data_IF_512263779286
#
_entry.id   IF_512263779286
#
_cell.length_a   1.000
_cell.length_b   1.000
_cell.length_c   1.000
_cell.angle_alpha   90.00
_cell.angle_beta   90.00
_cell.angle_gamma   90.00
#
_symmetry.space_group_name_H-M   'P 1'
#
loop_
_entity.id
_entity.type
_entity.pdbx_description
1 polymer ?
#
# COMPACT_ATOMS: atom_id res chain seq x y z
N UNK A 1 21.38 -43.05 -18.80
CA UNK A 1 21.43 -41.40 -18.71
C UNK A 1 20.28 -41.06 -20.07
N UNK A 2 19.98 -39.65 -19.32
CA UNK A 2 18.86 -38.80 -19.73
C UNK A 2 19.72 -37.97 -21.04
N UNK A 3 19.03 -37.50 -21.76
CA UNK A 3 19.78 -36.31 -22.83
C UNK A 3 20.50 -35.31 -21.86
N UNK A 4 19.37 -34.94 -20.84
CA UNK A 4 20.58 -33.64 -20.12
C UNK A 4 21.25 -34.35 -19.24
N UNK A 5 21.71 -35.26 -19.42
CA UNK A 5 23.31 -35.39 -18.60
C UNK A 5 22.90 -36.36 -17.05
N UNK A 6 21.58 -36.19 -16.97
CA UNK A 6 21.43 -36.72 -15.38
C UNK A 6 20.84 -38.53 -15.56
N UNK A 7 21.27 -39.18 -14.56
CA UNK A 7 21.03 -40.07 -14.06
C UNK A 7 19.94 -40.53 -13.46
N UNK A 8 18.63 -41.45 -13.66
CA UNK A 8 17.90 -41.76 -12.56
C UNK A 8 17.94 -43.54 -12.86
N UNK A 9 17.35 -43.84 -11.33
CA UNK A 9 17.29 -45.64 -11.60
C UNK A 9 15.50 -45.65 -11.73
N UNK A 10 14.88 -46.79 -12.65
CA UNK A 10 13.81 -46.88 -13.22
C UNK A 10 13.61 -48.08 -13.46
N UNK A 11 12.40 -48.26 -13.36
CA UNK A 11 11.58 -49.82 -13.48
C UNK A 11 12.12 -50.58 -15.41
N UNK A 12 12.25 -51.54 -15.08
CA UNK A 12 12.93 -51.90 -16.99
C UNK A 12 11.38 -51.67 -17.71
N UNK A 13 10.35 -52.31 -16.86
CA UNK A 13 8.76 -52.31 -17.35
C UNK A 13 8.18 -51.05 -18.14
N UNK A 14 8.70 -49.44 -17.21
CA UNK A 14 8.71 -48.56 -17.47
C UNK A 14 9.40 -47.94 -18.47
N UNK A 15 10.64 -48.23 -18.78
CA UNK A 15 11.04 -48.11 -19.92
C UNK A 15 10.71 -48.60 -21.63
N UNK A 16 10.53 -49.73 -21.26
CA UNK A 16 9.57 -51.25 -22.31
C UNK A 16 8.95 -50.25 -22.99
N UNK A 17 7.25 -49.48 -21.83
CA UNK A 17 6.37 -49.33 -22.15
C UNK A 17 6.53 -47.55 -22.21
N UNK A 18 7.65 -47.11 -22.75
CA UNK A 18 7.58 -45.33 -23.07
C UNK A 18 7.06 -44.78 -21.73
N UNK A 19 6.70 -45.20 -20.42
CA UNK A 19 6.02 -44.65 -19.79
C UNK A 19 7.47 -43.42 -19.13
N UNK A 20 8.41 -43.72 -18.89
CA UNK A 20 9.66 -43.21 -18.72
C UNK A 20 10.50 -42.68 -19.62
N UNK A 21 10.52 -41.42 -20.04
CA UNK A 21 11.24 -40.55 -21.05
C UNK A 21 12.15 -40.00 -21.01
N UNK A 22 12.25 -39.55 -19.70
CA UNK A 22 13.27 -38.69 -19.53
C UNK A 22 13.80 -38.68 -17.94
N UNK A 23 14.66 -37.95 -16.88
CA UNK A 23 14.80 -38.05 -15.29
C UNK A 23 13.46 -36.57 -14.94
N UNK A 24 12.42 -36.32 -15.73
CA UNK A 24 11.47 -35.14 -15.51
C UNK A 24 12.07 -33.71 -15.75
N UNK A 25 13.38 -33.97 -16.53
CA UNK A 25 13.73 -32.47 -16.90
C UNK A 25 12.58 -32.07 -17.94
N UNK A 26 12.13 -32.77 -18.99
CA UNK A 26 11.50 -32.36 -20.02
C UNK A 26 9.93 -31.93 -19.31
N UNK A 27 9.42 -32.64 -18.02
CA UNK A 27 8.16 -32.12 -17.64
C UNK A 27 8.33 -30.42 -16.76
N UNK A 28 9.55 -30.99 -16.44
CA UNK A 28 9.84 -28.99 -15.32
C UNK A 28 10.13 -28.54 -16.60
N UNK A 29 10.59 -28.36 -17.79
CA UNK A 29 10.89 -27.52 -18.88
C UNK A 29 9.53 -27.25 -19.32
N UNK A 30 8.49 -28.43 -19.45
CA UNK A 30 7.37 -27.61 -20.27
C UNK A 30 6.49 -26.97 -18.93
N UNK A 31 6.67 -27.14 -17.96
CA UNK A 31 5.70 -26.74 -16.52
C UNK A 31 6.27 -25.31 -16.64
N UNK A 32 7.44 -25.17 -16.72
CA UNK A 32 8.38 -23.64 -16.39
C UNK A 32 8.31 -22.94 -17.76
N UNK A 33 7.95 -23.31 -19.24
CA UNK A 33 7.50 -22.97 -20.09
C UNK A 33 5.72 -22.34 -20.14
N UNK A 34 4.94 -23.12 -19.26
CA UNK A 34 3.64 -23.04 -19.48
C UNK A 34 3.26 -21.95 -18.28
N UNK A 35 4.27 -22.13 -16.88
CA UNK A 35 4.30 -21.21 -16.35
C UNK A 35 4.42 -19.48 -16.83
N UNK A 36 5.72 -19.79 -17.63
CA UNK A 36 5.55 -17.94 -18.41
C UNK A 36 4.47 -17.79 -19.09
N UNK A 37 3.11 -18.71 -19.80
CA UNK A 37 2.58 -18.17 -20.59
C UNK A 37 1.22 -18.27 -19.64
N UNK A 38 1.59 -18.44 -18.77
CA UNK A 38 0.21 -18.13 -17.48
C UNK A 38 0.23 -16.59 -17.04
N UNK A 39 1.28 -15.97 -16.70
CA UNK A 39 1.64 -14.78 -16.29
C UNK A 39 0.92 -13.95 -17.30
N UNK A 40 -0.02 -13.52 -16.89
CA UNK A 40 -0.70 -12.58 -17.29
C UNK A 40 0.31 -10.91 -17.73
N UNK A 41 0.74 -10.94 -18.02
CA UNK A 41 1.71 -9.25 -18.36
C UNK A 41 0.50 -8.73 -17.96
N UNK A 42 0.63 -7.66 -16.50
CA UNK A 42 -0.04 -7.04 -16.24
C UNK A 42 0.60 -5.19 -16.47
N UNK A 43 1.28 -5.00 -17.34
CA UNK A 43 2.24 -3.90 -17.31
C UNK A 43 0.91 -2.70 -18.03
N UNK A 44 0.95 -1.74 -17.31
CA UNK A 44 -0.05 -0.66 -17.86
C UNK A 44 -1.49 -1.15 -17.24
N UNK A 45 -1.52 -1.94 -16.51
CA UNK A 45 -2.90 -2.51 -15.86
C UNK A 45 -3.27 -1.99 -14.70
N UNK A 46 -4.86 -1.10 -14.60
CA UNK A 46 -4.93 0.15 -13.40
C UNK A 46 -5.43 -0.57 -12.43
N UNK A 47 -4.70 -1.18 -11.44
CA UNK A 47 -5.85 -1.52 -9.72
C UNK A 47 -5.95 -0.76 -9.00
N UNK A 48 -7.13 0.04 -8.82
CA UNK A 48 -7.22 1.10 -8.10
C UNK A 48 -6.79 2.27 -8.11
N UNK A 49 -5.97 2.90 -7.28
CA UNK A 49 -5.11 3.48 -7.34
C UNK A 49 -3.53 3.61 -7.87
N UNK A 50 -3.27 2.19 -7.87
CA UNK A 50 -1.84 1.29 -8.24
C UNK A 50 -2.12 1.16 -10.26
N UNK A 51 -1.13 1.99 -10.62
CA UNK A 51 -0.48 1.57 -12.30
C UNK A 51 0.26 0.44 -12.27
N UNK A 52 0.21 -0.50 -12.78
CA UNK A 52 1.48 -1.43 -12.87
C UNK A 52 2.25 -1.15 -14.24
N UNK A 53 4.01 -1.20 -13.35
CA UNK A 53 4.72 -0.17 -14.41
C UNK A 53 5.83 -1.00 -14.86
N UNK A 54 6.05 -2.44 -14.22
CA UNK A 54 7.31 -3.65 -14.71
C UNK A 54 6.95 -4.89 -13.79
N UNK A 55 7.67 -5.72 -14.26
CA UNK A 55 8.10 -6.88 -13.53
C UNK A 55 8.65 -6.63 -11.86
N UNK A 56 9.09 -6.09 -11.18
CA UNK A 56 10.14 -5.88 -10.52
C UNK A 56 11.21 -7.47 -10.48
N UNK A 57 11.20 -8.46 -10.63
CA UNK A 57 12.15 -9.32 -10.73
C UNK A 57 12.05 -10.52 -9.57
N UNK A 58 10.97 -9.95 -8.34
CA UNK A 58 11.05 -10.57 -7.72
C UNK A 58 9.65 -11.72 -7.51
N UNK A 59 9.49 -13.04 -6.52
CA UNK A 59 8.74 -13.34 -6.45
C UNK A 59 7.93 -13.18 -5.02
N UNK A 60 6.89 -13.70 -4.61
CA UNK A 60 6.41 -14.39 -3.69
C UNK A 60 6.39 -15.52 -3.58
N UNK A 61 6.02 -16.09 -2.17
CA UNK A 61 6.21 -17.18 -1.30
C UNK A 61 5.98 -18.15 -2.01
N UNK A 62 4.48 -18.26 -2.91
CA UNK A 62 4.23 -19.25 -4.43
C UNK A 62 4.53 -19.00 -5.55
N UNK A 63 6.09 -18.28 -5.56
CA UNK A 63 6.47 -18.39 -7.04
C UNK A 63 6.21 -17.52 -7.73
N UNK A 64 4.65 -16.36 -7.33
CA UNK A 64 4.12 -15.45 -8.02
C UNK A 64 4.73 -13.92 -8.24
N UNK A 65 4.15 -13.04 -9.19
CA UNK A 65 5.16 -11.76 -9.80
C UNK A 65 4.75 -11.12 -8.98
N UNK A 66 5.54 -10.15 -8.65
CA UNK A 66 5.58 -8.69 -7.73
C UNK A 66 6.19 -8.13 -8.27
N UNK A 67 4.84 -7.26 -8.53
CA UNK A 67 4.84 -5.98 -9.84
C UNK A 67 5.31 -5.03 -9.37
N UNK A 68 6.27 -3.64 -9.72
CA UNK A 68 6.50 -2.40 -9.28
C UNK A 68 4.92 -1.65 -9.67
N UNK A 69 4.10 -0.95 -8.97
CA UNK A 69 3.18 -0.19 -8.95
C UNK A 69 3.30 1.03 -8.57
N UNK A 70 3.30 2.39 -9.37
CA UNK A 70 2.76 3.60 -9.19
C UNK A 70 1.68 3.95 -8.46
N UNK A 71 1.58 4.70 -7.33
CA UNK A 71 0.50 4.58 -6.99
C UNK A 71 -0.10 6.33 -7.18
N UNK A 72 -1.48 6.94 -7.60
CA UNK A 72 -1.60 8.14 -8.03
C UNK A 72 -1.51 9.39 -6.89
N UNK A 73 -0.46 8.56 -5.94
CA UNK A 73 0.06 9.92 -4.60
C UNK A 73 1.17 10.03 -5.13
N UNK A 74 2.13 9.37 -6.01
CA UNK A 74 3.30 9.10 -6.14
C UNK A 74 4.23 8.62 -5.84
N UNK A 75 3.75 7.66 -4.52
CA UNK A 75 4.65 6.72 -4.06
C UNK A 75 4.70 5.70 -4.72
N UNK A 76 5.89 4.50 -4.68
CA UNK A 76 5.68 3.13 -5.80
C UNK A 76 5.54 2.24 -4.13
N UNK A 77 4.86 1.79 -4.64
CA UNK A 77 4.18 0.06 -4.16
C UNK A 77 4.99 -1.04 -4.74
N UNK A 78 5.11 -2.25 -4.39
CA UNK A 78 5.71 -3.63 -4.65
C UNK A 78 4.22 -5.07 -4.41
N UNK A 79 3.38 -5.41 -5.28
CA UNK A 79 2.20 -5.57 -4.83
C UNK A 79 2.80 -6.99 -5.78
N UNK A 80 1.91 -8.65 -5.26
CA UNK A 80 1.72 -9.45 -6.00
C UNK A 80 0.63 -9.59 -6.82
N UNK A 81 0.83 -10.52 -7.98
CA UNK A 81 -0.20 -10.66 -8.95
C UNK A 81 -1.41 -11.21 -8.05
N UNK A 82 -1.64 -12.08 -7.40
CA UNK A 82 -2.58 -12.46 -6.43
C UNK A 82 -3.50 -11.06 -5.26
N UNK A 83 -2.23 -10.17 -4.90
CA UNK A 83 -2.92 -9.33 -4.17
C UNK A 83 -3.66 -8.25 -4.89
N UNK A 84 -3.12 -8.27 -6.53
CA UNK A 84 -3.45 -7.09 -7.44
C UNK A 84 -5.06 -7.55 -7.79
N UNK A 85 -4.97 -9.12 -8.21
CA UNK A 85 -6.55 -9.50 -8.78
C UNK A 85 -7.18 -10.47 -7.98
N UNK A 86 -6.87 -10.10 -6.73
CA UNK A 86 -7.89 -11.03 -5.77
C UNK A 86 -9.48 -10.41 -6.06
N UNK A 87 -10.46 -10.96 -5.52
CA UNK A 87 -11.67 -10.58 -6.08
C UNK A 87 -12.70 -9.89 -4.68
N UNK A 88 -11.95 -10.43 -3.74
CA UNK A 88 -12.47 -9.31 -2.25
C UNK A 88 -10.61 -8.72 -2.02
N UNK A 89 -10.88 -7.89 -1.16
CA UNK A 89 -9.82 -7.24 -0.14
C UNK A 89 -8.35 -7.37 -1.39
N UNK A 90 -8.80 -6.83 -2.73
CA UNK A 90 -7.54 -6.51 -3.65
C UNK A 90 -6.88 -5.44 -2.69
N UNK A 91 -5.54 -4.93 -3.05
CA UNK A 91 -4.45 -4.18 -2.79
C UNK A 91 -4.52 -3.20 -4.02
N UNK A 92 -5.30 -1.83 -3.42
CA UNK A 92 -5.85 -0.25 -4.40
C UNK A 92 -5.12 0.44 -4.77
N UNK A 93 -3.96 0.26 -3.64
CA UNK A 93 -3.48 1.84 -3.03
C UNK A 93 -1.44 0.88 -2.58
N UNK A 94 -0.86 2.22 -2.77
CA UNK A 94 0.47 1.67 -1.70
C UNK A 94 -0.06 2.25 -0.15
N UNK A 95 -0.83 1.86 0.65
CA UNK A 95 -0.66 2.58 1.71
C UNK A 95 -1.31 3.48 1.96
N UNK A 96 -1.27 4.49 1.14
CA UNK A 96 -1.35 6.00 1.45
C UNK A 96 -2.57 6.45 1.89
N UNK A 97 -3.42 6.14 1.75
CA UNK A 97 -4.52 6.30 2.38
C UNK A 97 -5.07 4.55 2.64
N UNK A 98 -5.74 5.15 4.15
CA UNK A 98 -6.41 3.88 4.86
C UNK A 98 -7.34 3.95 5.48
N UNK A 99 -8.45 5.44 4.51
CA UNK A 99 -9.88 5.15 4.58
C UNK A 99 -10.41 6.38 3.68
N UNK A 100 -11.92 6.14 3.27
CA UNK A 100 -12.38 7.00 2.35
C UNK A 100 -12.08 8.41 2.14
N UNK A 101 -12.56 9.20 3.77
CA UNK A 101 -12.00 10.65 3.93
C UNK A 101 -10.32 10.66 3.27
N UNK A 102 -9.58 9.91 3.62
CA UNK A 102 -8.04 10.04 3.00
C UNK A 102 -7.97 9.81 1.46
N UNK A 103 -8.11 9.15 0.99
CA UNK A 103 -8.64 8.99 -0.73
C UNK A 103 -9.23 9.85 -1.42
N UNK A 104 -10.34 10.58 -0.63
CA UNK A 104 -10.99 12.21 -0.81
C UNK A 104 -9.70 13.29 -1.13
N UNK A 105 -9.42 13.54 0.35
CA UNK A 105 -8.13 14.63 0.33
C UNK A 105 -7.20 14.88 -0.39
N UNK A 106 -6.71 13.12 -0.90
CA UNK A 106 -5.38 12.97 -1.78
C UNK A 106 -5.85 13.54 -3.07
N UNK A 107 -7.47 12.84 -3.66
CA UNK A 107 -8.03 13.09 -5.00
C UNK A 107 -8.00 14.92 -5.04
N UNK A 108 -8.33 15.49 -4.16
CA UNK A 108 -8.25 16.76 -4.13
C UNK A 108 -7.43 17.17 -4.04
N UNK A 109 -6.39 17.20 -3.43
CA UNK A 109 -4.73 17.58 -3.73
C UNK A 109 -4.26 17.51 -4.82
N UNK A 110 -4.57 16.56 -5.58
CA UNK A 110 -3.53 16.26 -6.83
C UNK A 110 -4.76 16.89 -7.67
N UNK A 111 -5.78 16.90 -7.61
CA UNK A 111 -6.72 17.96 -8.42
C UNK A 111 -6.73 19.60 -8.79
N UNK A 112 -5.74 19.88 -7.44
CA UNK A 112 -5.55 21.11 -7.35
C UNK A 112 -4.11 21.63 -7.04
N UNK A 113 -3.64 20.53 -7.47
CA UNK A 113 -1.83 20.33 -7.79
C UNK A 113 -1.03 20.81 -6.71
N UNK A 114 -1.36 20.74 -5.39
CA UNK A 114 -0.77 21.30 -4.28
C UNK A 114 0.16 19.75 -3.80
N UNK A 115 1.63 19.89 -4.14
CA UNK A 115 2.37 18.95 -3.66
C UNK A 115 2.13 18.50 -2.14
N UNK A 116 2.07 17.00 -1.88
CA UNK A 116 2.06 16.29 0.01
C UNK A 116 2.84 15.43 -0.32
N UNK A 117 3.52 14.89 0.97
CA UNK A 117 3.61 14.03 1.61
C UNK A 117 2.82 13.25 2.44
N UNK A 118 2.17 11.47 2.38
CA UNK A 118 1.65 10.99 2.66
C UNK A 118 2.09 10.41 4.01
N UNK A 119 1.53 10.04 5.19
CA UNK A 119 2.34 9.04 6.31
C UNK A 119 2.78 9.28 7.05
N UNK A 120 3.50 10.71 6.66
CA UNK A 120 4.41 11.73 7.36
C UNK A 120 4.83 11.06 8.65
N UNK A 121 6.31 10.89 8.99
CA UNK A 121 6.21 10.74 10.11
C UNK A 121 7.89 11.65 10.21
N UNK A 122 8.05 12.12 11.52
CA UNK A 122 9.32 12.98 11.83
C UNK A 122 9.82 12.64 13.29
N UNK A 123 11.37 12.26 13.18
CA UNK A 123 12.45 11.62 14.01
C UNK A 123 11.99 12.01 15.12
N UNK A 124 11.36 13.36 15.66
CA UNK A 124 11.26 13.93 16.93
C UNK A 124 9.70 13.57 17.31
N UNK A 125 9.30 13.48 16.79
CA UNK A 125 7.57 13.20 17.16
C UNK A 125 7.11 11.43 17.55
N UNK A 126 8.04 11.20 18.82
CA UNK A 126 7.99 10.02 19.70
C UNK A 126 7.13 9.95 20.57
N UNK A 127 6.42 9.09 20.73
CA UNK A 127 5.19 9.22 21.51
C UNK A 127 5.49 8.20 22.68
N UNK A 128 6.02 8.56 24.10
CA UNK A 128 6.94 8.49 25.11
C UNK A 128 6.14 6.95 25.36
N UNK A 129 4.70 6.91 25.59
CA UNK A 129 4.31 5.27 25.90
C UNK A 129 4.48 4.42 25.59
N UNK A 130 5.05 4.35 24.31
CA UNK A 130 5.38 3.10 23.31
C UNK A 130 6.93 3.52 22.90
N UNK A 131 7.24 4.53 22.79
CA UNK A 131 8.45 4.30 21.94
C UNK A 131 8.29 4.45 20.47
N UNK A 132 7.34 4.86 20.44
CA UNK A 132 7.02 4.33 18.57
C UNK A 132 6.95 6.11 18.05
N UNK A 133 7.44 6.30 17.02
CA UNK A 133 6.90 7.55 16.13
C UNK A 133 5.27 8.04 15.53
N UNK A 134 5.28 8.78 15.74
CA UNK A 134 3.76 9.10 15.47
C UNK A 134 3.59 9.21 13.90
N UNK A 135 2.48 9.41 13.04
CA UNK A 135 2.54 8.95 11.73
C UNK A 135 1.41 10.30 11.65
N UNK A 136 1.70 11.58 10.61
CA UNK A 136 0.62 11.96 10.47
C UNK A 136 -0.02 11.63 9.12
N UNK A 137 -1.36 12.19 8.45
CA UNK A 137 -1.86 11.10 7.25
C UNK A 137 -1.26 12.43 5.81
N UNK A 138 -1.09 13.37 6.46
CA UNK A 138 -0.52 14.15 5.20
C UNK A 138 0.67 15.61 5.66
N UNK A 139 1.51 15.56 5.04
CA UNK A 139 2.15 17.15 5.12
C UNK A 139 2.22 17.54 3.73
N UNK A 140 2.19 19.32 3.64
CA UNK A 140 2.18 20.05 2.77
C UNK A 140 3.12 20.80 3.63
N UNK A 141 4.56 20.33 2.30
CA UNK A 141 5.82 21.18 2.94
C UNK A 141 5.97 22.30 1.93
N UNK A 142 5.29 23.23 1.11
CA UNK A 142 5.13 24.52 0.69
C UNK A 142 4.58 25.12 1.93
N UNK A 143 3.47 25.02 2.79
CA UNK A 143 3.16 25.47 3.71
C UNK A 143 3.05 25.56 4.48
N UNK A 144 4.10 24.09 4.81
CA UNK A 144 4.52 23.59 6.57
C UNK A 144 3.47 23.51 7.36
N UNK A 145 2.51 22.99 6.38
CA UNK A 145 1.16 21.85 7.24
C UNK A 145 1.03 20.82 7.34
N UNK A 146 0.32 20.00 8.22
CA UNK A 146 0.30 18.80 8.58
C UNK A 146 -1.43 18.82 8.50
N UNK A 147 -2.17 17.81 7.80
CA UNK A 147 -3.54 17.69 7.77
C UNK A 147 -3.88 16.04 8.19
N UNK A 148 -4.64 15.73 9.40
CA UNK A 148 -5.17 14.65 9.90
C UNK A 148 -6.87 14.54 9.36
N UNK A 149 -7.10 13.31 9.30
CA UNK A 149 -8.65 13.13 9.05
C UNK A 149 -9.24 12.29 9.37
N UNK A 150 -9.89 12.61 10.57
CA UNK A 150 -10.28 12.48 12.18
C UNK A 150 -11.48 11.42 11.99
N UNK A 151 -11.63 9.86 11.99
CA UNK A 151 -12.75 9.33 11.87
C UNK A 151 -14.05 9.26 12.28
N UNK A 152 -14.47 8.49 13.01
CA UNK A 152 -15.64 8.29 14.37
C UNK A 152 -15.11 8.31 15.02
N UNK A 153 -14.03 7.22 15.68
CA UNK A 153 -13.26 6.46 16.79
C UNK A 153 -12.72 7.50 17.14
N UNK A 154 -12.01 8.86 16.76
CA UNK A 154 -11.67 9.64 17.10
C UNK A 154 -12.89 10.68 18.43
N UNK A 155 -13.82 10.57 18.28
CA UNK A 155 -15.26 11.37 18.85
C UNK A 155 -16.12 10.29 19.68
N UNK A 156 -16.00 9.13 19.43
CA UNK A 156 -16.93 7.91 20.51
C UNK A 156 -15.83 6.74 20.37
N UNK A 157 -16.36 6.17 21.49
CA UNK A 157 -15.79 4.76 21.77
C UNK A 157 -16.58 3.80 21.09
N UNK A 158 -15.51 3.37 19.99
CA UNK A 158 -16.48 2.08 19.25
C UNK A 158 -16.32 0.80 19.46
N UNK A 159 -17.04 0.02 19.74
CA UNK A 159 -16.94 -1.56 20.00
C UNK A 159 -15.91 -1.82 18.80
N UNK A 160 -14.71 -2.54 19.93
CA UNK A 160 -13.71 -3.36 19.49
C UNK A 160 -12.41 -2.70 18.99
N UNK A 161 -12.22 -1.27 19.86
CA UNK A 161 -11.22 -0.55 19.09
C UNK A 161 -9.97 -1.28 20.16
N UNK A 162 -8.87 -1.46 19.69
CA UNK A 162 -7.65 -2.21 19.49
C UNK A 162 -6.73 -1.31 20.13
N UNK A 163 -7.08 -0.07 20.53
CA UNK A 163 -6.15 1.01 21.22
C UNK A 163 -6.93 1.66 22.91
N UNK A 164 -8.04 1.29 22.61
CA UNK A 164 -8.83 2.25 23.54
C UNK A 164 -8.94 3.52 23.49
N UNK A 165 -10.32 4.24 23.36
CA UNK A 165 -10.32 5.56 22.46
C UNK A 165 -9.41 6.82 23.91
N UNK A 166 -9.23 6.28 25.30
CA UNK A 166 -8.60 6.94 25.87
C UNK A 166 -6.87 7.00 25.35
N UNK A 167 -6.42 5.75 24.46
CA UNK A 167 -5.08 5.45 23.73
C UNK A 167 -4.88 6.96 22.19
N UNK A 168 -6.48 6.74 22.03
CA UNK A 168 -6.25 7.78 20.53
C UNK A 168 -6.23 8.80 20.93
N UNK A 169 -7.10 9.58 21.84
CA UNK A 169 -6.86 10.77 22.63
C UNK A 169 -5.90 11.18 23.20
N UNK A 170 -5.47 10.41 23.74
CA UNK A 170 -3.96 10.68 24.16
C UNK A 170 -2.32 10.92 23.64
N UNK A 171 -2.54 10.03 22.24
CA UNK A 171 -1.84 10.15 20.95
C UNK A 171 -2.29 11.81 19.97
N UNK A 172 -3.33 12.30 19.93
CA UNK A 172 -4.13 13.15 19.45
C UNK A 172 -3.96 14.34 20.18
N UNK A 173 -3.65 14.28 21.29
CA UNK A 173 -3.02 15.95 22.26
C UNK A 173 -1.68 15.68 22.32
N UNK A 174 -0.84 14.31 22.20
CA UNK A 174 0.44 14.59 21.86
C UNK A 174 0.89 15.13 20.91
N UNK A 175 0.22 14.58 19.53
CA UNK A 175 0.39 15.14 18.13
C UNK A 175 0.00 16.44 18.25
N UNK A 176 -0.82 17.08 18.92
CA UNK A 176 -0.87 19.01 18.45
C UNK A 176 -0.23 19.39 19.40
N UNK A 177 0.14 19.23 20.63
CA UNK A 177 1.49 19.62 21.46
C UNK A 177 2.70 19.86 20.31
N UNK A 178 3.22 18.40 20.17
CA UNK A 178 4.23 18.61 19.49
C UNK A 178 4.19 19.53 18.15
N UNK A 179 3.30 19.61 17.45
CA UNK A 179 3.22 20.46 16.52
C UNK A 179 3.24 21.67 16.64
N UNK A 180 2.59 21.99 18.35
CA UNK A 180 2.60 23.62 18.38
C UNK A 180 4.19 24.14 19.05
N UNK A 181 4.61 23.17 19.31
CA UNK A 181 5.98 22.88 20.12
C UNK A 181 7.09 23.20 18.93
N UNK A 182 6.59 22.80 17.57
CA UNK A 182 7.51 22.68 16.36
C UNK A 182 7.45 23.65 15.21
N UNK A 183 6.25 25.01 15.90
CA UNK A 183 5.48 25.67 14.76
C UNK A 183 5.18 24.94 13.43
N UNK A 184 4.87 23.75 13.45
CA UNK A 184 3.87 22.98 12.32
C UNK A 184 2.12 23.28 12.38
N UNK A 185 1.84 23.83 11.58
CA UNK A 185 0.39 24.09 11.83
C UNK A 185 -0.45 22.50 11.72
N UNK A 186 -1.70 21.96 12.54
CA UNK A 186 -2.19 20.94 12.53
C UNK A 186 -3.42 21.37 12.22
N UNK A 187 -4.13 20.52 10.85
CA UNK A 187 -5.31 20.46 10.38
C UNK A 187 -6.32 19.49 10.77
N UNK A 188 -7.36 19.43 11.38
CA UNK A 188 -7.99 17.96 11.75
C UNK A 188 -9.29 18.51 10.40
N UNK A 189 -9.29 17.42 9.99
CA UNK A 189 -10.82 17.00 9.11
C UNK A 189 -11.62 15.84 10.19
N UNK A 190 -12.67 16.34 10.36
CA UNK A 190 -13.32 15.52 11.12
C UNK A 190 -14.43 15.03 9.88
N UNK A 191 -14.74 13.43 10.27
CA UNK A 191 -15.35 12.58 9.08
C UNK A 191 -16.99 13.29 9.03
N UNK A 192 -17.41 13.68 9.96
CA UNK A 192 -18.56 14.74 9.47
C UNK A 192 -18.44 15.64 8.13
N UNK A 193 -16.97 15.91 8.20
CA UNK A 193 -16.94 16.78 7.08
C UNK A 193 -16.56 15.88 5.46
N UNK A 194 -16.61 15.19 5.48
CA UNK A 194 -16.32 13.96 4.64
C UNK A 194 -17.12 14.89 2.98
N UNK A 195 -18.32 14.92 3.28
CA UNK A 195 -19.02 15.44 1.68
C UNK A 195 -18.53 16.85 1.24
N UNK A 196 -18.23 17.99 2.10
CA UNK A 196 -17.60 19.32 2.18
C UNK A 196 -15.91 18.91 1.32
N UNK A 197 -15.37 17.75 1.28
CA UNK A 197 -13.90 18.20 1.19
C UNK A 197 -13.85 17.83 -0.41
N UNK A 198 -13.75 19.40 -1.00
CA UNK A 198 -13.46 19.43 -2.33
C UNK A 198 -12.16 20.75 -2.25
N UNK A 199 -11.92 21.12 -3.74
CA UNK A 199 -10.78 21.75 -3.65
C UNK A 199 -11.12 23.83 -2.97
N UNK A 200 -12.15 23.88 -3.03
CA UNK A 200 -12.15 25.13 -1.89
C UNK A 200 -12.06 25.03 -1.06
N UNK A 201 -12.92 24.00 -0.50
CA UNK A 201 -12.81 23.62 0.87
C UNK A 201 -11.72 23.64 1.52
N UNK A 202 -10.38 22.71 1.03
CA UNK A 202 -8.99 22.27 1.19
C UNK A 202 -8.40 23.60 0.83
N UNK A 203 -8.69 24.61 -0.41
CA UNK A 203 -7.74 25.69 -0.13
C UNK A 203 -8.32 27.04 0.99
N UNK A 204 -9.66 26.75 1.69
CA UNK A 204 -10.28 27.63 2.26
C UNK A 204 -9.22 27.29 3.56
N UNK A 205 -9.22 26.04 4.13
CA UNK A 205 -8.54 25.71 5.02
C UNK A 205 -7.24 25.58 5.65
N UNK A 206 -6.40 25.41 4.51
CA UNK A 206 -4.81 25.62 4.03
C UNK A 206 -4.27 27.52 3.77
N UNK A 207 -5.29 28.39 3.59
CA UNK A 207 -5.52 29.56 3.33
C UNK A 207 -5.32 30.42 5.22
N UNK A 208 -6.88 29.98 5.59
CA UNK A 208 -7.28 30.54 6.83
C UNK A 208 -5.98 30.41 7.80
N UNK A 209 -5.70 31.61 7.73
CA UNK A 209 -4.72 32.05 9.44
C UNK A 209 -2.94 31.81 8.64
N UNK A 210 -2.65 32.89 7.61
CA UNK A 210 -1.35 33.11 7.38
C UNK A 210 -1.24 33.92 8.12
#
# INVERSE_FOLDING_TARGET
MCECGNTITVRSDNLRNGHTVSCGCKKREVLAAAGKNRASDLVGSVFGRLTVKADSGERDNKGGIIWECECSCGNTAYVSTSNLTRPSEATISCGCAKSKGEEKIIATLIQAQIPFITQKRFETCVFPETNRQLVFDFYLPEQNILIEYDGEQHFHEVRNDRYGYQGIVARDNYKNQWCEENNIRLIRIPYTEYNNIDGNYLKTIIEENK
#
